data_IF_310718783964
#
_entry.id   IF_310718783964
#
_cell.length_a   1.000
_cell.length_b   1.000
_cell.length_c   1.000
_cell.angle_alpha   90.00
_cell.angle_beta   90.00
_cell.angle_gamma   90.00
#
_symmetry.space_group_name_H-M   'P 1'
#
loop_
_entity.id
_entity.type
_entity.pdbx_description
1 polymer ?
#
# COMPACT_ATOMS: atom_id res chain seq x y z
N UNK A 1 -28.60 -20.83 -13.41
CA UNK A 1 -28.28 -20.37 -11.48
C UNK A 1 -27.30 -21.07 -11.44
N UNK A 2 -26.64 -19.67 -11.40
CA UNK A 2 -24.98 -19.65 -11.23
C UNK A 2 -24.86 -20.10 -9.46
N UNK A 3 -24.25 -21.10 -9.32
CA UNK A 3 -23.43 -20.76 -7.68
C UNK A 3 -22.48 -20.18 -7.48
N UNK A 4 -23.26 -19.33 -6.85
CA UNK A 4 -22.20 -17.84 -6.14
C UNK A 4 -20.86 -18.92 -5.19
N UNK A 5 -20.31 -19.61 -5.93
CA UNK A 5 -19.15 -20.43 -5.41
C UNK A 5 -18.10 -18.60 -4.12
N UNK A 6 -18.78 -19.76 -2.76
CA UNK A 6 -18.49 -18.41 -1.66
C UNK A 6 -16.63 -17.63 -1.97
N UNK A 7 -16.81 -16.70 -1.30
CA UNK A 7 -15.55 -16.01 -1.85
C UNK A 7 -14.65 -16.40 -1.33
N UNK A 8 -13.34 -17.22 -2.55
CA UNK A 8 -12.71 -17.84 -1.37
C UNK A 8 -11.14 -16.10 -1.44
N UNK A 9 -9.99 -16.73 -0.56
CA UNK A 9 -8.97 -15.93 -0.32
C UNK A 9 -8.21 -15.32 -2.09
N UNK A 10 -8.09 -16.21 -3.09
CA UNK A 10 -7.89 -15.98 -3.91
C UNK A 10 -8.30 -15.32 -5.36
N UNK A 11 -9.85 -15.22 -5.28
CA UNK A 11 -11.02 -14.96 -5.60
C UNK A 11 -10.94 -13.10 -5.43
N UNK A 12 -10.98 -13.17 -3.92
CA UNK A 12 -10.81 -11.71 -3.34
C UNK A 12 -9.34 -10.78 -3.68
N UNK A 13 -8.27 -11.91 -3.74
CA UNK A 13 -6.83 -11.26 -4.21
C UNK A 13 -6.65 -10.76 -5.80
N UNK A 14 -7.59 -11.77 -6.73
CA UNK A 14 -7.43 -11.62 -8.08
C UNK A 14 -8.64 -10.08 -8.19
N UNK A 15 -9.81 -10.46 -7.32
CA UNK A 15 -10.40 -9.18 -8.15
C UNK A 15 -9.45 -7.77 -7.38
N UNK A 16 -8.93 -7.70 -6.16
CA UNK A 16 -7.81 -6.84 -6.29
C UNK A 16 -7.04 -6.25 -6.70
N UNK A 17 -6.24 -7.36 -7.60
CA UNK A 17 -5.22 -7.48 -8.92
C UNK A 17 -6.02 -6.55 -10.15
N UNK A 18 -7.40 -7.08 -10.23
CA UNK A 18 -7.90 -6.19 -11.54
C UNK A 18 -7.83 -4.70 -10.75
N UNK A 19 -8.12 -4.11 -9.82
CA UNK A 19 -8.37 -2.94 -9.62
C UNK A 19 -7.05 -2.24 -9.66
N UNK A 20 -5.84 -2.95 -9.44
CA UNK A 20 -4.95 -2.24 -9.31
C UNK A 20 -4.39 -1.01 -10.47
N UNK A 21 -3.96 -1.30 -11.46
CA UNK A 21 -4.06 -0.67 -12.85
C UNK A 21 -4.95 1.08 -12.69
N UNK A 22 -6.01 0.85 -12.22
CA UNK A 22 -6.88 1.91 -12.10
C UNK A 22 -6.54 2.59 -10.22
N UNK A 23 -6.00 2.14 -9.60
CA UNK A 23 -5.62 2.50 -8.37
C UNK A 23 -4.50 3.28 -8.92
N UNK A 24 -2.82 2.90 -9.22
CA UNK A 24 -2.32 3.49 -9.48
C UNK A 24 -2.41 4.56 -10.23
N UNK A 25 -3.05 4.86 -11.89
CA UNK A 25 -3.55 6.16 -12.21
C UNK A 25 -4.31 6.74 -11.06
N UNK A 26 -4.97 6.37 -10.28
CA UNK A 26 -5.56 7.64 -9.58
C UNK A 26 -5.34 8.31 -8.33
N UNK A 27 -4.08 7.39 -7.73
CA UNK A 27 -2.67 7.85 -6.88
C UNK A 27 -1.98 8.69 -7.39
N UNK A 28 -1.37 8.44 -8.45
CA UNK A 28 -0.77 9.53 -9.64
C UNK A 28 -1.47 10.60 -9.49
N UNK A 29 -2.53 11.02 -10.18
CA UNK A 29 -3.54 11.97 -10.45
C UNK A 29 -3.54 12.41 -9.26
N UNK A 30 -3.97 11.91 -7.96
CA UNK A 30 -4.45 12.86 -6.96
C UNK A 30 -3.27 13.40 -6.07
N UNK A 31 -1.98 12.59 -6.38
CA UNK A 31 -0.71 13.00 -5.53
C UNK A 31 -0.15 14.16 -6.70
N UNK A 32 -0.28 14.19 -7.97
CA UNK A 32 0.12 15.04 -8.99
C UNK A 32 -0.65 16.66 -8.60
N UNK A 33 -2.07 16.56 -8.40
CA UNK A 33 -2.96 17.74 -8.22
C UNK A 33 -2.47 17.92 -6.73
N UNK A 34 -2.39 17.29 -5.37
CA UNK A 34 -1.95 17.94 -4.70
C UNK A 34 -0.85 18.54 -4.39
N UNK A 35 0.53 18.29 -5.62
CA UNK A 35 1.45 18.49 -5.44
C UNK A 35 1.28 20.11 -6.29
N UNK A 36 0.73 20.21 -7.35
CA UNK A 36 -0.25 21.18 -8.16
C UNK A 36 -0.89 22.62 -7.00
N UNK A 37 -1.69 21.81 -5.76
CA UNK A 37 -2.51 23.27 -5.09
C UNK A 37 -1.33 23.83 -4.18
N UNK A 38 0.11 23.11 -4.05
CA UNK A 38 0.57 24.08 -3.01
C UNK A 38 2.04 24.24 -3.42
N UNK A 39 2.18 25.23 -3.78
CA UNK A 39 2.83 26.59 -4.42
C UNK A 39 4.40 26.02 -3.84
N UNK A 40 4.77 25.92 -2.71
CA UNK A 40 5.95 24.81 -1.63
C UNK A 40 6.18 23.91 -2.10
N UNK A 41 6.14 23.17 -2.46
CA UNK A 41 5.98 21.58 -3.02
C UNK A 41 6.74 22.27 -4.62
N UNK A 42 7.43 22.99 -5.06
CA UNK A 42 7.96 23.36 -6.59
C UNK A 42 9.21 22.28 -7.10
N UNK A 43 9.93 22.42 -5.83
CA UNK A 43 10.98 20.98 -6.05
C UNK A 43 10.69 19.71 -6.50
N UNK A 44 9.64 19.16 -5.38
CA UNK A 44 9.07 18.20 -5.19
C UNK A 44 8.11 17.68 -7.02
N UNK A 45 7.89 18.78 -7.34
CA UNK A 45 6.73 18.22 -8.82
C UNK A 45 8.31 18.37 -9.77
N UNK A 46 9.23 18.86 -9.55
CA UNK A 46 9.68 18.84 -10.71
C UNK A 46 10.87 17.49 -10.57
N UNK A 47 10.36 16.86 -9.10
CA UNK A 47 11.57 15.63 -9.35
C UNK A 47 10.34 14.15 -9.79
N UNK A 48 8.91 14.85 -9.24
CA UNK A 48 8.65 13.68 -9.28
C UNK A 48 7.39 13.53 -10.74
N UNK A 49 7.79 14.71 -11.88
CA UNK A 49 7.43 14.93 -12.61
C UNK A 49 7.98 13.98 -13.83
N UNK A 50 9.12 13.92 -13.58
CA UNK A 50 10.37 13.06 -14.30
C UNK A 50 10.15 11.93 -14.22
N UNK A 51 9.57 11.20 -13.03
CA UNK A 51 9.34 9.79 -12.27
C UNK A 51 8.36 9.31 -12.88
N UNK A 52 6.94 9.87 -13.39
CA UNK A 52 5.85 9.83 -13.74
C UNK A 52 5.36 8.90 -14.93
N UNK A 53 6.49 8.42 -15.50
CA UNK A 53 6.34 7.51 -16.63
C UNK A 53 6.64 5.47 -15.98
N UNK A 54 7.56 6.25 -15.16
CA UNK A 54 7.57 5.03 -14.37
C UNK A 54 6.97 4.21 -13.08
N UNK A 55 6.42 5.48 -12.11
CA UNK A 55 5.44 5.41 -10.99
C UNK A 55 4.49 4.49 -11.17
N UNK A 56 3.71 4.59 -11.62
CA UNK A 56 2.41 3.45 -12.49
C UNK A 56 3.20 2.22 -12.03
N UNK A 57 4.05 2.04 -13.13
CA UNK A 57 4.26 0.88 -13.22
C UNK A 57 5.38 0.16 -12.20
N UNK A 58 6.06 0.43 -11.56
CA UNK A 58 6.80 0.26 -10.36
C UNK A 58 5.63 -0.29 -8.95
N UNK A 59 4.91 0.78 -8.76
CA UNK A 59 3.38 0.81 -7.83
C UNK A 59 2.97 -0.60 -8.30
N UNK A 60 2.19 -0.61 -10.24
CA UNK A 60 1.88 -2.15 -10.36
C UNK A 60 2.72 -3.33 -10.20
N UNK A 61 3.68 -3.12 -10.35
CA UNK A 61 4.91 -4.28 -9.82
C UNK A 61 4.64 -4.69 -8.52
N UNK A 62 4.97 -3.87 -7.65
CA UNK A 62 4.87 -4.23 -6.08
C UNK A 62 3.79 -4.47 -5.56
N UNK A 63 2.59 -4.42 -6.22
CA UNK A 63 1.07 -4.71 -5.88
C UNK A 63 1.26 -6.08 -6.21
N UNK A 64 1.25 -6.15 -7.32
CA UNK A 64 1.33 -7.10 -8.58
C UNK A 64 2.14 -8.41 -7.70
N UNK A 65 3.55 -8.27 -7.05
CA UNK A 65 4.37 -8.98 -6.40
C UNK A 65 3.52 -9.41 -4.94
N UNK A 66 3.13 -8.29 -4.19
CA UNK A 66 2.77 -8.58 -2.76
C UNK A 66 1.47 -9.41 -2.76
N UNK A 67 0.70 -9.19 -4.04
CA UNK A 67 -0.79 -9.88 -3.82
C UNK A 67 -0.54 -11.29 -4.48
N UNK A 68 0.61 -11.69 -5.59
CA UNK A 68 0.76 -12.77 -5.89
C UNK A 68 1.42 -13.59 -4.47
N UNK A 69 2.23 -13.20 -3.83
CA UNK A 69 2.70 -13.88 -2.56
C UNK A 69 1.24 -13.58 -1.86
N UNK A 70 0.42 -13.10 -1.50
CA UNK A 70 -0.59 -13.44 -0.62
C UNK A 70 -1.77 -14.53 -1.55
N UNK A 71 -1.73 -14.53 -2.73
CA UNK A 71 -2.59 -15.25 -3.18
C UNK A 71 -2.20 -16.80 -3.15
N UNK A 72 -0.95 -16.89 -2.76
CA UNK A 72 0.20 -17.84 -2.71
C UNK A 72 -0.40 -18.39 -1.60
N UNK A 73 -1.39 -17.60 -0.55
CA UNK A 73 -1.16 -18.43 1.33
C UNK A 73 -0.48 -17.59 1.89
N UNK A 74 1.10 -16.77 1.18
CA UNK A 74 2.14 -16.34 2.37
C UNK A 74 1.49 -14.92 2.99
N UNK A 75 2.87 -14.57 3.75
CA UNK A 75 2.24 -13.28 4.18
C UNK A 75 3.23 -12.52 3.06
N UNK A 76 2.66 -11.58 2.62
CA UNK A 76 3.40 -10.81 2.04
C UNK A 76 4.36 -10.22 2.17
N UNK A 77 4.62 -9.39 3.61
CA UNK A 77 5.23 -8.70 4.12
C UNK A 77 6.20 -9.53 4.67
N UNK A 78 6.42 -10.25 5.12
CA UNK A 78 7.41 -11.07 6.04
C UNK A 78 8.36 -10.95 5.11
N UNK A 79 8.29 -10.84 3.94
CA UNK A 79 10.02 -10.73 3.37
C UNK A 79 10.29 -9.31 3.48
N UNK A 80 9.34 -8.13 3.87
CA UNK A 80 10.30 -7.11 3.67
C UNK A 80 10.45 -6.70 5.43
N UNK A 81 9.66 -7.53 6.41
CA UNK A 81 10.32 -7.60 8.07
C UNK A 81 11.77 -8.10 7.98
N UNK A 82 12.01 -9.31 6.89
CA UNK A 82 13.17 -9.93 7.20
C UNK A 82 14.24 -8.88 6.89
N UNK A 83 14.29 -8.17 5.53
CA UNK A 83 14.95 -7.44 4.70
C UNK A 83 15.61 -6.65 5.61
N UNK A 84 14.63 -5.60 6.64
CA UNK A 84 14.58 -4.46 7.40
C UNK A 84 15.64 -5.10 9.17
N UNK A 85 15.50 -6.36 9.41
CA UNK A 85 16.33 -7.37 10.43
C UNK A 85 17.57 -7.48 9.94
N UNK A 86 18.23 -7.51 9.04
CA UNK A 86 19.18 -7.44 8.12
C UNK A 86 20.33 -6.77 8.09
N UNK A 87 19.81 -5.74 7.81
CA UNK A 87 20.49 -4.17 7.62
C UNK A 87 21.09 -3.37 9.10
N UNK A 88 20.53 -3.82 10.08
CA UNK A 88 21.11 -3.48 11.12
C UNK A 88 22.42 -3.35 11.74
N UNK A 89 23.37 -4.31 10.55
CA UNK A 89 24.59 -4.38 11.23
C UNK A 89 25.29 -3.19 10.70
N UNK A 90 25.11 -1.92 9.78
CA UNK A 90 25.89 -0.61 9.94
C UNK A 90 25.03 0.92 9.71
N UNK A 91 25.31 0.20 11.50
CA UNK A 91 24.58 1.71 12.07
C UNK A 91 25.34 2.61 12.35
N UNK A 92 25.62 4.22 11.74
CA UNK A 92 25.33 5.01 12.33
C UNK A 92 24.39 6.69 11.27
N UNK A 93 24.77 6.42 10.27
CA UNK A 93 23.72 7.06 8.92
C UNK A 93 22.62 6.87 8.55
N UNK A 94 22.64 5.59 8.36
CA UNK A 94 21.51 4.90 7.89
C UNK A 94 20.14 5.19 8.18
N UNK A 95 20.02 5.25 9.59
CA UNK A 95 19.37 5.66 10.36
C UNK A 95 18.26 6.40 10.32
N UNK A 96 18.71 7.54 10.26
CA UNK A 96 17.95 8.51 10.08
C UNK A 96 16.70 8.62 8.68
N UNK A 97 16.83 8.28 7.66
CA UNK A 97 16.68 7.73 6.74
C UNK A 97 15.28 6.63 6.58
N UNK A 98 15.83 5.98 7.37
CA UNK A 98 15.05 4.99 7.40
C UNK A 98 13.81 4.92 8.32
N UNK A 99 14.23 5.74 9.60
CA UNK A 99 13.12 6.04 10.42
C UNK A 99 12.17 7.03 9.80
N UNK A 100 12.56 8.17 8.93
CA UNK A 100 11.90 8.84 8.27
C UNK A 100 10.49 8.15 7.46
N UNK A 101 11.61 6.96 6.47
CA UNK A 101 10.79 5.97 5.74
C UNK A 101 9.64 5.54 6.95
N UNK A 102 9.86 5.17 8.03
CA UNK A 102 9.09 3.80 8.64
C UNK A 102 7.80 4.70 9.14
N UNK A 103 7.88 6.31 9.12
CA UNK A 103 7.43 6.95 10.08
C UNK A 103 6.36 7.53 8.63
N UNK A 104 6.86 7.54 7.64
CA UNK A 104 6.10 7.61 6.40
C UNK A 104 5.22 6.59 6.13
N UNK A 105 5.17 5.09 6.15
CA UNK A 105 4.52 3.69 5.95
C UNK A 105 3.64 4.03 6.82
N UNK A 106 3.80 4.19 8.16
CA UNK A 106 2.87 4.55 9.23
C UNK A 106 1.96 5.26 9.00
N UNK A 107 2.11 6.61 8.58
CA UNK A 107 1.26 7.50 8.48
C UNK A 107 0.57 7.08 7.02
N UNK A 108 0.82 6.36 5.87
CA UNK A 108 0.29 6.13 4.99
C UNK A 108 -0.64 4.87 5.75
N UNK A 109 -0.08 4.01 6.23
CA UNK A 109 -1.33 2.80 7.07
C UNK A 109 -2.30 3.62 7.45
N UNK A 110 -1.95 4.36 8.78
CA UNK A 110 -3.26 5.44 9.64
C UNK A 110 -4.19 6.01 8.24
N UNK A 111 -3.66 6.32 7.57
CA UNK A 111 -4.49 7.09 6.70
C UNK A 111 -5.82 6.11 6.34
N UNK A 112 -5.15 5.24 5.83
CA UNK A 112 -5.64 4.15 5.24
C UNK A 112 -7.05 3.24 6.19
N UNK A 113 -6.46 2.82 7.06
CA UNK A 113 -7.31 2.52 8.37
C UNK A 113 -8.23 3.01 9.08
N UNK A 114 -8.09 4.85 8.54
CA UNK A 114 -9.44 5.90 9.36
C UNK A 114 -9.91 5.49 8.32
N UNK A 115 -9.55 6.01 6.84
CA UNK A 115 -10.97 6.17 6.02
C UNK A 115 -11.65 4.58 5.79
N UNK A 116 -10.61 3.68 5.67
CA UNK A 116 -11.11 2.09 5.94
C UNK A 116 -11.64 1.10 7.00
N UNK A 117 -12.06 1.80 8.24
CA UNK A 117 -12.18 1.35 9.23
C UNK A 117 -12.73 -0.02 8.90
N UNK A 118 -14.13 0.50 9.01
CA UNK A 118 -15.37 -0.70 8.74
C UNK A 118 -15.23 -1.97 8.00
N UNK A 119 -14.40 -1.50 6.61
CA UNK A 119 -14.11 -2.70 5.74
C UNK A 119 -13.09 -3.75 5.93
N UNK A 120 -11.69 -3.04 6.66
CA UNK A 120 -11.21 -3.72 7.07
C UNK A 120 -11.07 -4.53 8.18
N UNK A 121 -12.10 -4.16 9.26
CA UNK A 121 -12.17 -5.09 10.22
C UNK A 121 -13.47 -6.13 9.85
N UNK A 122 -14.00 -5.86 8.85
CA UNK A 122 -15.18 -6.99 8.47
C UNK A 122 -13.90 -7.77 7.41
N UNK A 123 -13.17 -7.58 6.45
CA UNK A 123 -12.21 -8.15 5.74
C UNK A 123 -11.36 -9.01 6.76
N UNK A 124 -11.19 -8.85 7.72
CA UNK A 124 -10.35 -9.23 8.84
C UNK A 124 -10.75 -10.38 9.61
N UNK A 125 -11.90 -9.84 9.81
CA UNK A 125 -13.32 -11.23 10.50
C UNK A 125 -13.53 -11.99 8.96
N UNK A 126 -13.55 -12.00 8.00
CA UNK A 126 -13.61 -12.46 6.73
C UNK A 126 -12.36 -13.93 6.89
N UNK A 127 -11.34 -13.29 6.74
CA UNK A 127 -10.03 -14.09 6.72
C UNK A 127 -9.97 -14.59 7.64
N UNK A 128 -10.24 -14.35 9.30
CA UNK A 128 -10.21 -15.32 10.13
C UNK A 128 -10.94 -16.47 10.49
N UNK A 129 -12.61 -16.57 9.85
CA UNK A 129 -13.41 -17.89 9.72
C UNK A 129 -12.34 -18.02 8.52
N UNK A 130 -12.05 -17.55 7.36
CA UNK A 130 -11.77 -18.38 6.29
C UNK A 130 -10.46 -19.86 7.11
N UNK A 131 -9.52 -19.12 8.01
CA UNK A 131 -8.69 -19.67 8.25
C UNK A 131 -9.26 -20.98 9.59
N UNK A 132 -10.07 -20.80 10.35
CA UNK A 132 -10.94 -21.61 11.38
C UNK A 132 -10.07 -20.68 12.31
N UNK A 133 -9.99 -19.21 12.44
CA UNK A 133 -9.04 -18.99 13.53
C UNK A 133 -9.83 -18.21 14.65
N UNK A 134 -10.21 -18.07 15.32
CA UNK A 134 -11.66 -17.72 16.61
C UNK A 134 -11.18 -16.40 16.78
N UNK A 135 -9.50 -16.20 17.07
CA UNK A 135 -9.58 -14.14 16.91
C UNK A 135 -8.47 -14.06 15.36
N UNK A 136 -8.88 -13.05 14.75
CA UNK A 136 -8.38 -12.65 13.96
C UNK A 136 -6.86 -11.57 14.06
N UNK A 137 -5.59 -12.40 13.81
CA UNK A 137 -4.18 -11.78 14.05
C UNK A 137 -4.16 -10.17 13.03
N UNK A 138 -3.46 -9.46 13.31
CA UNK A 138 -3.46 -7.96 12.68
C UNK A 138 -2.86 -8.16 11.23
N UNK A 139 -2.12 -9.82 11.56
CA UNK A 139 -1.23 -10.19 10.01
C UNK A 139 -1.99 -11.11 9.29
N UNK A 140 -3.83 -11.36 9.87
CA UNK A 140 -3.73 -12.38 9.14
C UNK A 140 -4.32 -11.98 7.66
N UNK A 141 -4.97 -11.13 7.83
CA UNK A 141 -5.50 -9.76 7.04
C UNK A 141 -3.89 -9.86 5.44
N UNK A 142 -4.55 -10.69 4.64
CA UNK A 142 -3.45 -10.63 3.51
C UNK A 142 -3.78 -9.29 2.51
N UNK A 143 -4.87 -8.57 2.95
CA UNK A 143 -4.98 -7.42 2.02
C UNK A 143 -5.33 -6.00 2.98
N UNK A 144 -4.17 -6.35 3.88
CA UNK A 144 -4.33 -5.11 5.06
C UNK A 144 -3.35 -3.93 4.59
N UNK A 145 -3.68 -2.86 5.20
CA UNK A 145 -3.51 -1.44 5.07
C UNK A 145 -1.63 -1.22 4.36
N UNK A 146 -1.48 -2.37 5.22
CA UNK A 146 0.24 -2.05 5.40
C UNK A 146 0.78 -2.47 4.04
N UNK A 147 0.43 -3.36 3.42
CA UNK A 147 0.65 -3.95 1.85
C UNK A 147 0.45 -2.84 1.13
N UNK A 148 -0.69 -2.01 1.12
CA UNK A 148 0.03 -1.08 -0.08
C UNK A 148 0.21 0.16 0.18
N UNK A 149 0.95 0.33 1.62
CA UNK A 149 1.65 1.65 2.26
C UNK A 149 3.09 1.07 1.77
N UNK A 150 3.39 -0.44 1.80
CA UNK A 150 4.84 -0.90 1.56
C UNK A 150 4.87 -0.36 -0.21
N UNK A 151 3.90 -1.11 -0.92
CA UNK A 151 3.86 -0.89 -1.98
C UNK A 151 4.38 0.40 -2.77
N UNK A 152 3.26 1.17 -2.25
CA UNK A 152 3.45 2.87 -2.34
C UNK A 152 4.73 3.60 -2.16
N UNK A 153 5.51 2.88 -0.99
CA UNK A 153 7.09 3.63 -0.51
C UNK A 153 8.11 2.95 -1.23
N UNK A 154 7.60 1.46 -2.53
CA UNK A 154 8.58 1.12 -2.88
C UNK A 154 8.60 1.48 -4.20
N UNK A 155 7.36 2.39 -4.78
CA UNK A 155 7.36 2.79 -5.91
C UNK A 155 7.93 4.63 -5.85
N UNK A 156 7.84 5.14 -4.37
CA UNK A 156 8.73 6.24 -4.30
C UNK A 156 9.98 6.35 -3.70
N UNK A 157 10.94 5.33 -3.50
CA UNK A 157 11.48 4.60 -3.85
C UNK A 157 12.77 5.14 -4.60
N UNK A 158 12.82 5.19 -5.95
CA UNK A 158 13.84 5.62 -6.64
C UNK A 158 13.61 7.17 -7.77
N UNK A 159 12.87 7.94 -6.73
CA UNK A 159 12.57 9.36 -7.30
C UNK A 159 13.74 9.66 -6.92
N UNK A 160 14.33 10.60 -7.55
CA UNK A 160 15.31 10.97 -6.84
C UNK A 160 15.57 12.20 -5.70
N UNK A 161 14.71 12.02 -4.66
CA UNK A 161 14.93 12.94 -3.77
C UNK A 161 15.48 12.43 -2.29
N UNK A 162 15.59 13.11 -1.68
CA UNK A 162 16.40 12.99 -0.20
C UNK A 162 15.34 12.44 0.46
N UNK A 163 15.91 11.67 1.81
CA UNK A 163 14.64 11.28 3.15
C UNK A 163 13.56 12.04 2.90
N UNK A 164 13.52 13.34 3.02
CA UNK A 164 12.78 13.97 3.64
C UNK A 164 11.79 14.79 2.20
N UNK A 165 11.95 14.57 1.18
CA UNK A 165 11.58 14.58 0.08
C UNK A 165 10.83 13.43 -0.32
N UNK A 166 11.05 11.86 -0.28
CA UNK A 166 10.18 11.24 -0.41
C UNK A 166 9.32 10.62 0.92
N UNK A 167 9.65 11.14 1.90
CA UNK A 167 8.74 11.42 3.49
C UNK A 167 7.78 12.27 2.97
N UNK A 168 7.75 13.31 2.00
CA UNK A 168 7.08 14.39 1.87
C UNK A 168 5.82 14.00 0.68
N UNK A 169 6.52 13.50 -0.09
CA UNK A 169 5.64 12.28 -0.66
C UNK A 169 4.61 11.09 -0.73
N UNK A 170 5.63 10.68 0.25
CA UNK A 170 4.53 9.66 0.81
C UNK A 170 3.29 10.25 1.61
N UNK A 171 3.55 11.28 2.65
CA UNK A 171 2.44 12.04 3.36
C UNK A 171 1.67 12.74 2.19
N UNK A 172 1.61 13.37 1.32
CA UNK A 172 1.01 13.81 0.06
C UNK A 172 -0.10 12.49 -0.52
N UNK A 173 0.98 11.49 -0.79
CA UNK A 173 -0.09 10.61 -1.53
C UNK A 173 -0.92 9.57 -0.48
N UNK A 174 -0.46 9.14 0.73
CA UNK A 174 -1.13 8.86 1.84
C UNK A 174 -3.06 8.97 1.68
N UNK A 175 -3.78 10.23 1.59
CA UNK A 175 -4.98 10.73 1.46
C UNK A 175 -5.87 9.72 0.55
N UNK A 176 -4.86 10.45 -1.11
CA UNK A 176 -5.30 10.07 -2.40
C UNK A 176 -5.34 8.37 -2.21
N UNK A 177 -4.54 7.58 -1.67
CA UNK A 177 -4.08 6.89 -2.02
C UNK A 177 -5.34 6.01 -1.12
N UNK A 178 -5.84 6.11 0.13
CA UNK A 178 -6.72 6.03 1.59
C UNK A 178 -7.94 6.27 0.70
N UNK A 179 -8.33 7.04 0.01
CA UNK A 179 -9.66 7.41 -0.48
C UNK A 179 -10.20 6.72 -1.59
N UNK A 180 -8.95 6.38 -2.83
CA UNK A 180 -9.47 5.14 -3.79
C UNK A 180 -9.20 4.00 -3.29
N UNK A 181 -8.67 3.49 -2.04
CA UNK A 181 -8.83 2.15 -1.61
C UNK A 181 -10.09 1.53 -1.26
N UNK A 182 -10.71 2.45 -0.72
CA UNK A 182 -12.11 2.64 0.60
C UNK A 182 -13.27 2.41 -0.68
N UNK A 183 -13.37 2.38 -2.19
CA UNK A 183 -14.58 1.90 -2.74
C UNK A 183 -13.90 0.34 -3.24
N UNK A 184 -12.80 -0.17 -2.94
CA UNK A 184 -12.29 -1.44 -2.94
C UNK A 184 -12.62 -2.47 -2.42
N UNK A 185 -12.13 -1.70 -0.99
CA UNK A 185 -12.80 -2.47 -0.14
C UNK A 185 -13.94 -2.76 0.05
N UNK A 186 -14.71 -1.92 0.09
CA UNK A 186 -16.21 -2.33 0.11
C UNK A 186 -16.66 -2.85 -0.72
N UNK A 187 -16.34 -3.23 -2.07
CA UNK A 187 -16.74 -4.12 -3.23
C UNK A 187 -16.46 -5.37 -2.62
N UNK A 188 -14.85 -5.35 -2.11
CA UNK A 188 -14.30 -6.61 -1.43
C UNK A 188 -15.28 -7.18 -0.07
N UNK A 189 -16.03 -6.32 0.78
CA UNK A 189 -16.84 -6.66 1.71
C UNK A 189 -18.40 -7.41 1.23
N UNK A 190 -18.92 -6.82 0.02
CA UNK A 190 -19.95 -6.92 -0.52
C UNK A 190 -20.01 -8.46 -1.80
N UNK A 191 -19.31 -8.84 -1.99
CA UNK A 191 -18.92 -10.23 -2.54
C UNK A 191 -18.87 -11.09 -1.60
#
# INVERSE_FOLDING_TARGET
>A
MAHAASPSLQSLVDETLAHVPALSHAVYNGLQDELKSRLEHHQLLAGWSKRRAHFASDLEGSLGRLLGLAREGGDPLQRERQAAGRGELSLSLVDEGQALKDVAIAHVITAIEDQSRAELHQLGNFFAALRGIARPLKNDNPLRAALFAQALSRAIEGVDLDAEGRYALMRMAALPLALKLQPIYASLCQG
#
